data_IF_578785837920
#
_entry.id   IF_578785837920
#
_cell.length_a   1.000
_cell.length_b   1.000
_cell.length_c   1.000
_cell.angle_alpha   90.00
_cell.angle_beta   90.00
_cell.angle_gamma   90.00
#
_symmetry.space_group_name_H-M   'P 1'
#
loop_
_entity.id
_entity.type
_entity.pdbx_description
1 polymer ?
#
# COMPACT_ATOMS: atom_id res chain seq x y z
N UNK A 1 -5.55 -1.41 -0.72
CA UNK A 1 -4.68 -1.24 -1.18
C UNK A 1 -3.46 -2.26 -0.42
N UNK A 2 -2.58 -2.90 -1.55
CA UNK A 2 -1.35 -3.40 -1.04
C UNK A 2 -0.50 -2.81 -1.08
N UNK A 3 0.32 -2.63 -0.05
CA UNK A 3 1.85 -1.98 0.47
C UNK A 3 3.07 -2.90 0.80
N UNK A 4 4.10 -3.06 -0.43
CA UNK A 4 4.93 -3.95 0.23
C UNK A 4 6.39 -3.08 0.66
N UNK A 5 6.14 -3.45 2.12
CA UNK A 5 7.45 -2.46 2.96
C UNK A 5 8.41 -3.24 2.46
N UNK A 6 9.15 -2.05 2.45
CA UNK A 6 11.20 -2.56 3.05
C UNK A 6 11.40 -2.81 4.27
N UNK A 7 11.93 -4.28 4.45
CA UNK A 7 11.90 -4.74 5.90
C UNK A 7 13.62 -4.81 5.98
N UNK A 8 13.93 -4.66 7.86
CA UNK A 8 15.34 -4.41 7.88
C UNK A 8 16.57 -5.52 7.38
N UNK A 9 15.97 -6.64 6.80
CA UNK A 9 16.62 -7.52 6.36
C UNK A 9 16.74 -7.34 4.73
N UNK A 10 16.52 -5.96 4.51
CA UNK A 10 16.41 -5.55 2.75
C UNK A 10 15.43 -6.60 1.90
N UNK A 11 14.51 -7.63 2.41
CA UNK A 11 13.32 -8.08 1.54
C UNK A 11 12.16 -7.34 2.00
N UNK A 12 11.13 -7.30 1.04
CA UNK A 12 10.12 -6.83 1.03
C UNK A 12 8.75 -7.80 1.35
N UNK A 13 8.18 -7.18 2.00
CA UNK A 13 6.97 -7.68 2.72
C UNK A 13 5.51 -6.92 2.47
N UNK A 14 4.44 -7.77 2.16
CA UNK A 14 3.02 -6.89 2.35
C UNK A 14 2.22 -6.80 3.62
N UNK A 15 1.68 -5.47 3.34
CA UNK A 15 0.39 -5.49 4.26
C UNK A 15 -0.20 -4.94 3.71
N UNK A 16 -1.74 -5.73 3.58
CA UNK A 16 -2.65 -4.93 3.21
C UNK A 16 -3.64 -3.94 4.01
N UNK A 17 -4.24 -3.23 3.45
CA UNK A 17 -5.40 -1.62 4.01
C UNK A 17 -6.51 -2.04 3.46
N UNK A 18 -7.52 -2.10 4.06
CA UNK A 18 -8.93 -1.59 3.37
C UNK A 18 -9.25 -0.63 3.19
N UNK A 19 -10.14 -0.20 2.10
CA UNK A 19 -10.09 1.42 1.19
C UNK A 19 -11.81 1.10 1.46
N UNK A 20 -12.56 0.37 1.27
CA UNK A 20 -13.66 0.26 1.22
C UNK A 20 -14.05 -1.20 1.25
N UNK A 21 -15.48 -1.62 1.84
CA UNK A 21 -16.11 -2.61 1.42
C UNK A 21 -17.94 -2.47 1.32
N UNK A 22 -18.41 -2.17 -0.05
CA UNK A 22 -19.46 -2.33 -0.31
C UNK A 22 -20.02 -2.65 -2.03
N UNK A 23 -21.14 -2.55 -2.07
CA UNK A 23 -21.71 -2.82 -3.13
C UNK A 23 -22.01 -1.72 -4.33
N UNK A 24 -21.32 -1.37 -5.02
CA UNK A 24 -21.05 -0.60 -6.54
C UNK A 24 -22.10 -0.48 -7.69
N UNK A 25 -23.03 0.87 -7.77
CA UNK A 25 -23.84 0.29 -9.02
C UNK A 25 -22.93 0.71 -9.92
N UNK A 26 -23.52 0.60 -11.14
CA UNK A 26 -22.19 0.45 -12.83
C UNK A 26 -22.26 2.43 -13.11
N UNK A 27 -21.02 2.42 -12.76
CA UNK A 27 -20.46 3.72 -13.15
C UNK A 27 -18.70 3.90 -12.52
N UNK A 28 -18.33 5.27 -12.75
CA UNK A 28 -16.88 5.48 -12.22
C UNK A 28 -16.89 6.10 -10.62
N UNK A 29 -16.22 5.30 -9.34
CA UNK A 29 -16.40 5.79 -8.16
C UNK A 29 -14.74 5.85 -8.10
N UNK A 30 -15.19 7.23 -7.56
CA UNK A 30 -13.27 8.07 -6.83
C UNK A 30 -12.81 7.02 -5.35
N UNK A 31 -11.87 7.19 -5.09
CA UNK A 31 -11.10 6.74 -3.99
C UNK A 31 -10.06 7.60 -3.85
N UNK A 32 -9.78 8.56 -2.55
CA UNK A 32 -8.65 9.00 -2.08
C UNK A 32 -7.84 8.31 -0.44
N UNK A 33 -6.73 8.53 -0.91
CA UNK A 33 -6.00 7.03 0.41
C UNK A 33 -5.04 8.36 0.37
N UNK A 34 -4.52 8.92 1.95
CA UNK A 34 -3.69 9.04 2.75
C UNK A 34 -2.42 7.91 3.71
N UNK A 35 -1.51 8.03 2.99
CA UNK A 35 -0.84 6.47 3.93
C UNK A 35 0.49 7.44 4.61
N UNK A 36 0.72 8.09 5.94
CA UNK A 36 1.85 8.55 6.26
C UNK A 36 2.85 7.44 6.24
N UNK A 37 4.12 8.56 6.09
CA UNK A 37 5.14 7.09 6.15
C UNK A 37 6.32 8.29 7.20
N UNK A 38 5.38 8.10 8.56
CA UNK A 38 6.15 8.71 9.68
C UNK A 38 6.64 7.37 10.62
N UNK A 39 7.75 7.20 11.04
CA UNK A 39 8.15 6.07 12.11
C UNK A 39 7.43 6.10 12.97
N UNK A 40 6.65 4.86 14.03
CA UNK A 40 5.51 5.07 14.89
C UNK A 40 6.60 3.69 16.22
N UNK A 41 5.93 4.00 16.88
CA UNK A 41 6.46 2.64 18.28
C UNK A 41 6.13 1.06 17.56
N UNK A 42 5.12 0.93 16.58
CA UNK A 42 4.82 -0.37 16.22
C UNK A 42 5.16 -0.24 14.53
N UNK A 43 5.66 0.77 13.86
CA UNK A 43 6.21 0.88 12.67
C UNK A 43 7.08 1.91 12.26
N UNK A 44 8.21 1.04 11.65
CA UNK A 44 9.58 1.27 10.84
C UNK A 44 9.48 1.38 9.77
N UNK A 45 9.95 2.18 8.90
CA UNK A 45 9.79 2.24 7.64
C UNK A 45 11.66 2.33 6.95
N UNK A 46 12.11 1.34 6.33
CA UNK A 46 13.51 1.12 5.81
C UNK A 46 13.83 1.53 4.59
N UNK A 47 14.92 2.01 4.36
CA UNK A 47 14.92 3.06 3.04
C UNK A 47 14.89 1.80 1.66
N UNK A 48 14.81 2.30 0.60
CA UNK A 48 14.73 1.55 -0.43
C UNK A 48 13.39 1.37 -0.99
N UNK A 49 13.38 0.21 -2.00
CA UNK A 49 11.83 0.16 -2.59
C UNK A 49 11.10 -0.37 -2.08
N UNK A 50 9.63 0.07 -2.18
CA UNK A 50 8.44 0.32 -1.95
C UNK A 50 7.67 0.08 -2.93
N UNK A 51 6.57 -1.03 -2.68
CA UNK A 51 5.62 -1.06 -3.65
C UNK A 51 4.13 -0.72 -3.18
N UNK A 52 3.22 0.11 -4.20
CA UNK A 52 1.62 0.02 -3.43
C UNK A 52 0.84 -0.41 -4.78
N UNK A 53 0.19 -1.21 -4.18
CA UNK A 53 -0.61 -1.92 -5.05
C UNK A 53 -2.42 -2.10 -5.08
N UNK A 54 -2.91 -1.56 -6.14
CA UNK A 54 -4.26 -1.65 -6.50
C UNK A 54 -4.93 -3.03 -5.94
N UNK A 55 -5.90 -3.34 -4.77
CA UNK A 55 -6.20 -4.89 -5.02
C UNK A 55 -7.94 -4.81 -5.35
N UNK A 56 -8.61 -4.98 -5.96
CA UNK A 56 -9.94 -4.71 -5.94
C UNK A 56 -10.38 -6.52 -5.86
N UNK A 57 -11.45 -6.97 -5.01
CA UNK A 57 -11.53 -8.42 -4.68
C UNK A 57 -10.82 -9.70 -4.92
N UNK A 58 -9.49 -9.08 -3.96
CA UNK A 58 -8.16 -10.13 -3.98
C UNK A 58 -7.46 -10.14 -5.26
N UNK A 59 -7.69 -9.69 -6.30
CA UNK A 59 -6.96 -9.22 -8.02
C UNK A 59 -6.29 -8.08 -7.51
N UNK A 60 -4.88 -8.52 -8.25
CA UNK A 60 -4.15 -7.04 -8.42
C UNK A 60 -4.45 -6.12 -9.63
N UNK A 61 -4.85 -4.90 -9.58
CA UNK A 61 -5.14 -4.56 -10.69
C UNK A 61 -4.29 -3.33 -11.45
N UNK A 62 -3.36 -3.20 -10.43
CA UNK A 62 -2.09 -2.37 -10.68
C UNK A 62 -1.19 -1.57 -10.02
N UNK A 63 -0.22 -1.53 -9.69
CA UNK A 63 1.24 -1.27 -8.62
C UNK A 63 1.99 -0.24 -9.79
N UNK A 64 2.40 0.25 -8.29
CA UNK A 64 3.38 1.64 -8.54
C UNK A 64 4.93 1.21 -7.31
N UNK A 65 6.05 1.44 -7.96
CA UNK A 65 6.90 1.16 -6.86
C UNK A 65 7.26 2.85 -7.05
N UNK A 66 7.95 2.96 -5.20
CA UNK A 66 8.66 4.56 -4.98
C UNK A 66 9.48 4.24 -3.95
N UNK A 67 10.52 4.97 -4.09
CA UNK A 67 11.90 4.90 -3.52
C UNK A 67 11.75 5.76 -1.54
N UNK A 68 11.99 5.41 -0.77
CA UNK A 68 12.24 5.59 0.23
C UNK A 68 13.58 6.17 0.64
N UNK A 69 13.83 7.05 0.79
CA UNK A 69 15.44 7.77 1.57
C UNK A 69 14.79 8.61 2.79
N UNK A 70 15.91 8.29 3.77
CA UNK A 70 16.09 8.95 5.16
C UNK A 70 16.51 10.29 4.86
#
# INVERSE_FOLDING_TARGET
YGMDFMKANGKQSRKIFKITENTYKQGIHSFSRKHSFIDMSTRKHYEGKHCITIIVNGDEMANVSFMVKR
#
